data_IF_689794183555
#
_entry.id   IF_689794183555
#
_cell.length_a   1.000
_cell.length_b   1.000
_cell.length_c   1.000
_cell.angle_alpha   90.00
_cell.angle_beta   90.00
_cell.angle_gamma   90.00
#
_symmetry.space_group_name_H-M   'P 1'
#
loop_
_entity.id
_entity.type
_entity.pdbx_description
1 polymer ?
#
# COMPACT_ATOMS: atom_id res chain seq x y z
N UNK A 1 22.00 13.20 25.97
CA UNK A 1 20.84 13.58 25.49
C UNK A 1 20.44 14.59 25.17
N UNK A 2 20.79 16.00 26.07
CA UNK A 2 20.07 17.22 26.04
C UNK A 2 20.85 18.32 24.73
N UNK A 3 21.65 17.97 24.31
CA UNK A 3 22.87 18.03 23.16
C UNK A 3 21.98 17.84 21.78
N UNK A 4 21.81 16.35 21.30
CA UNK A 4 21.06 15.99 20.55
C UNK A 4 19.66 16.20 20.44
N UNK A 5 18.74 16.56 21.25
CA UNK A 5 17.23 17.23 21.56
C UNK A 5 17.73 18.47 20.71
N UNK A 6 18.15 19.31 21.22
CA UNK A 6 18.54 20.86 20.64
C UNK A 6 19.28 20.54 19.07
N UNK A 7 19.84 19.96 19.09
CA UNK A 7 20.52 19.73 17.51
C UNK A 7 19.07 19.16 16.81
N UNK A 8 18.12 18.35 17.17
CA UNK A 8 16.92 17.83 16.44
C UNK A 8 16.06 18.74 16.64
N UNK A 9 15.58 19.82 17.66
CA UNK A 9 14.69 20.35 17.13
C UNK A 9 15.34 21.57 16.88
N UNK A 10 16.40 22.32 16.25
CA UNK A 10 17.14 22.85 15.24
C UNK A 10 16.95 22.49 14.07
N UNK A 11 17.22 20.58 13.90
CA UNK A 11 16.89 20.43 12.44
C UNK A 11 15.56 20.84 12.20
N UNK A 12 14.64 20.79 12.75
CA UNK A 12 12.58 20.31 12.81
C UNK A 12 12.39 21.63 12.18
N UNK A 13 13.24 22.99 12.73
CA UNK A 13 12.60 24.13 12.67
C UNK A 13 13.53 24.50 10.96
N UNK A 14 14.62 24.00 10.78
CA UNK A 14 15.32 24.69 9.20
C UNK A 14 14.24 23.76 8.50
N UNK A 15 13.26 22.35 8.57
CA UNK A 15 12.43 22.00 8.13
C UNK A 15 11.27 22.86 7.71
N UNK A 16 10.90 22.95 9.04
CA UNK A 16 9.90 24.05 9.25
C UNK A 16 9.63 25.23 8.30
N UNK A 17 11.11 25.96 8.14
CA UNK A 17 11.61 26.79 7.41
C UNK A 17 11.51 26.91 5.84
N UNK A 18 11.71 25.39 5.56
CA UNK A 18 11.92 24.96 3.96
C UNK A 18 10.85 25.07 3.51
N UNK A 19 10.77 24.84 2.01
CA UNK A 19 9.90 24.41 0.87
C UNK A 19 9.90 22.95 1.23
N UNK A 20 10.28 22.02 2.12
CA UNK A 20 9.91 20.82 1.78
C UNK A 20 8.51 20.62 2.94
N UNK A 21 7.55 19.87 1.99
CA UNK A 21 6.36 19.39 2.78
C UNK A 21 6.34 18.03 2.78
N UNK A 22 7.00 16.93 1.63
CA UNK A 22 6.69 15.83 1.33
C UNK A 22 8.30 15.32 1.23
N UNK A 23 8.26 13.95 2.19
CA UNK A 23 9.94 13.30 1.79
C UNK A 23 9.52 11.52 0.87
N UNK A 24 10.27 11.13 0.22
CA UNK A 24 10.21 9.77 -0.26
C UNK A 24 10.63 8.95 1.23
N UNK A 25 10.13 7.83 1.35
CA UNK A 25 10.33 7.07 2.18
C UNK A 25 12.00 6.61 2.06
N UNK A 26 11.76 5.83 0.66
CA UNK A 26 13.08 4.90 0.74
C UNK A 26 14.40 5.65 0.31
N UNK A 27 14.20 7.22 0.27
CA UNK A 27 15.27 7.75 -0.47
C UNK A 27 15.48 9.45 0.96
N UNK A 28 15.23 9.16 1.27
CA UNK A 28 14.70 10.63 2.44
C UNK A 28 14.76 11.96 1.98
N UNK A 29 14.30 11.83 0.48
CA UNK A 29 14.39 13.45 -0.41
C UNK A 29 13.26 14.04 -0.56
N UNK A 30 13.30 15.28 0.11
CA UNK A 30 12.34 16.73 0.39
C UNK A 30 11.95 17.26 -0.95
N UNK A 31 10.51 17.12 -1.09
CA UNK A 31 9.81 17.51 -1.95
C UNK A 31 8.61 18.59 -1.47
N UNK A 32 8.46 19.89 -2.48
CA UNK A 32 7.97 21.38 -2.26
C UNK A 32 5.97 20.67 -1.95
N UNK A 33 5.97 19.77 -3.28
CA UNK A 33 4.87 19.27 -3.26
C UNK A 33 4.42 17.78 -3.65
N UNK A 34 3.27 17.17 -3.38
CA UNK A 34 2.99 15.79 -3.92
C UNK A 34 3.12 15.34 -5.10
N UNK A 35 3.29 16.26 -6.36
CA UNK A 35 3.12 16.17 -7.43
C UNK A 35 4.59 15.56 -8.15
N UNK A 36 5.61 16.33 -7.55
CA UNK A 36 7.02 16.35 -7.43
C UNK A 36 7.25 15.46 -6.94
N UNK A 37 6.54 14.41 -5.89
CA UNK A 37 7.00 13.31 -5.19
C UNK A 37 6.84 12.24 -6.15
N UNK A 38 5.34 12.06 -6.71
CA UNK A 38 4.94 11.10 -7.67
C UNK A 38 5.73 11.09 -8.37
N UNK A 39 6.29 12.47 -9.32
CA UNK A 39 6.97 12.54 -10.15
C UNK A 39 8.25 11.65 -10.18
N UNK A 40 9.17 11.94 -9.11
CA UNK A 40 10.31 11.43 -8.87
C UNK A 40 9.57 9.77 -8.71
N UNK A 41 8.85 9.62 -7.96
CA UNK A 41 8.46 7.46 -8.16
C UNK A 41 8.40 7.26 -9.66
N UNK A 42 7.93 8.10 -10.51
CA UNK A 42 7.53 7.29 -11.89
C UNK A 42 9.36 7.26 -12.71
N UNK A 43 9.88 8.51 -12.16
CA UNK A 43 11.22 8.43 -12.84
C UNK A 43 12.31 7.89 -11.80
N UNK A 44 12.09 7.09 -10.64
CA UNK A 44 13.20 6.24 -10.10
C UNK A 44 12.46 4.87 -10.16
N UNK A 45 12.62 4.07 -11.51
CA UNK A 45 12.09 2.71 -11.86
C UNK A 45 13.03 1.65 -10.87
N UNK A 46 13.07 1.64 -9.53
CA UNK A 46 12.90 0.81 -8.34
C UNK A 46 11.56 -0.08 -8.05
N UNK A 47 11.83 -1.25 -7.66
CA UNK A 47 10.81 -1.89 -7.06
C UNK A 47 9.44 -1.05 -5.81
N UNK A 48 10.23 -0.08 -5.39
CA UNK A 48 9.90 0.08 -4.02
C UNK A 48 9.42 1.51 -4.49
N UNK A 49 10.03 2.43 -5.21
CA UNK A 49 9.31 3.54 -6.01
C UNK A 49 8.00 3.48 -6.90
N UNK A 50 8.08 2.53 -7.64
CA UNK A 50 6.79 1.63 -8.27
C UNK A 50 6.18 1.16 -8.10
N UNK A 51 6.16 0.78 -6.18
CA UNK A 51 4.80 0.44 -5.41
C UNK A 51 4.38 1.56 -4.48
N UNK A 52 5.38 2.57 -4.57
CA UNK A 52 4.93 3.83 -3.71
C UNK A 52 3.92 4.60 -5.08
N UNK A 53 4.08 4.30 -6.03
CA UNK A 53 3.03 5.70 -7.29
C UNK A 53 1.49 4.78 -7.28
N UNK A 54 1.65 2.93 -6.83
CA UNK A 54 0.46 2.57 -7.04
C UNK A 54 -0.47 2.56 -5.99
N UNK A 55 -0.43 3.61 -4.98
CA UNK A 55 -1.56 3.41 -4.27
C UNK A 55 -2.89 3.60 -4.51
N UNK A 56 -3.26 4.05 -5.89
CA UNK A 56 -4.82 4.32 -6.54
C UNK A 56 -5.10 3.17 -6.96
N UNK A 57 -3.98 2.22 -7.23
CA UNK A 57 -4.41 0.82 -8.19
C UNK A 57 -4.44 -0.37 -7.37
N UNK A 58 -3.68 -0.66 -6.34
CA UNK A 58 -3.21 -1.66 -5.75
C UNK A 58 -2.48 -0.94 -3.97
N UNK A 59 -3.69 -0.89 -3.90
CA UNK A 59 -2.91 -0.39 -1.86
C UNK A 59 -2.35 -1.83 -1.12
N UNK A 60 -2.51 -2.43 -1.81
CA UNK A 60 -1.60 -4.15 -1.12
C UNK A 60 -0.53 -3.59 -1.05
N UNK A 61 0.15 -3.79 -2.56
CA UNK A 61 1.68 -3.63 -2.61
C UNK A 61 2.25 -2.17 -2.20
N UNK A 62 1.56 -1.07 -2.10
CA UNK A 62 1.51 -0.02 -2.30
C UNK A 62 2.12 -0.10 -0.69
N UNK A 63 1.03 -0.23 0.66
CA UNK A 63 1.51 -0.68 1.84
C UNK A 63 2.43 -1.65 2.06
N UNK A 64 2.84 -2.74 1.45
CA UNK A 64 4.10 -3.50 1.31
C UNK A 64 5.49 -2.87 0.82
N UNK A 65 5.10 -2.47 0.27
CA UNK A 65 6.25 -1.24 -0.20
C UNK A 65 6.82 0.09 0.53
N UNK A 66 5.67 0.49 1.31
CA UNK A 66 5.63 1.88 2.09
C UNK A 66 6.07 1.26 3.38
N UNK A 67 5.65 0.05 3.75
CA UNK A 67 6.55 0.00 5.41
C UNK A 67 8.04 -0.45 5.02
N UNK A 68 8.01 -0.95 4.04
CA UNK A 68 9.98 -1.39 3.63
C UNK A 68 10.30 0.17 3.39
N UNK A 69 9.75 0.52 2.39
CA UNK A 69 10.71 2.13 2.71
C UNK A 69 10.79 2.81 4.09
N UNK A 70 9.64 3.23 4.43
CA UNK A 70 9.48 2.95 6.07
C UNK A 70 10.27 2.99 7.30
N UNK A 71 10.59 2.01 6.62
CA UNK A 71 11.83 0.57 7.40
C UNK A 71 10.87 0.56 8.54
N UNK A 72 9.67 0.68 8.85
CA UNK A 72 8.74 0.31 10.16
C UNK A 72 7.58 -0.81 9.81
N UNK A 73 7.01 -1.43 10.94
CA UNK A 73 5.83 -1.79 10.72
C UNK A 73 4.69 -1.37 11.24
N UNK A 74 4.28 -0.32 10.70
CA UNK A 74 2.88 0.58 10.86
C UNK A 74 1.92 -0.61 10.70
N UNK A 75 0.86 0.03 11.47
CA UNK A 75 -0.74 -0.63 10.86
C UNK A 75 -0.96 0.36 9.80
N UNK A 76 -2.01 -0.58 8.86
CA UNK A 76 -2.82 0.74 7.75
C UNK A 76 -3.82 1.41 8.73
N UNK A 77 -3.86 1.19 9.44
CA UNK A 77 -5.29 2.35 10.30
C UNK A 77 -4.66 3.68 10.35
N UNK A 78 -3.12 3.55 10.81
CA UNK A 78 -2.22 4.73 11.67
C UNK A 78 -1.43 5.50 9.95
N UNK A 79 -2.05 4.64 9.20
CA UNK A 79 -1.52 5.76 7.67
C UNK A 79 -2.87 6.77 6.78
N UNK A 80 -1.63 7.94 7.36
CA UNK A 80 -2.71 9.43 6.65
C UNK A 80 -3.33 9.34 5.47
N UNK A 81 -4.37 10.05 5.24
CA UNK A 81 -5.10 9.32 3.77
C UNK A 81 -4.20 10.39 3.05
N UNK A 82 -4.42 10.26 2.00
CA UNK A 82 -3.94 11.07 0.21
C UNK A 82 -2.47 11.11 0.86
N UNK A 83 -2.01 12.32 -0.05
CA UNK A 83 -0.53 12.53 0.68
C UNK A 83 0.22 12.94 1.73
N UNK A 84 -0.48 13.25 2.50
CA UNK A 84 -0.67 13.66 4.11
C UNK A 84 0.77 11.82 4.66
N UNK A 85 0.60 10.82 4.33
CA UNK A 85 1.38 9.98 4.58
C UNK A 85 3.10 10.28 4.20
N UNK A 86 2.78 10.83 3.20
CA UNK A 86 4.34 11.37 2.55
C UNK A 86 4.97 12.46 3.20
N UNK A 87 4.16 13.33 4.10
CA UNK A 87 4.35 14.47 4.74
C UNK A 87 5.62 14.31 5.74
N UNK A 88 6.49 15.25 5.84
CA UNK A 88 7.85 14.92 6.65
C UNK A 88 7.70 14.42 8.11
N UNK A 89 6.45 14.85 8.84
CA UNK A 89 6.61 14.97 10.47
C UNK A 89 5.89 13.70 10.33
N UNK A 90 4.95 13.56 9.47
CA UNK A 90 4.70 11.62 9.80
C UNK A 90 5.81 10.46 9.06
N UNK A 91 6.58 11.29 8.65
CA UNK A 91 7.46 10.07 8.04
C UNK A 91 8.89 10.20 9.31
N UNK A 92 9.38 11.69 9.95
CA UNK A 92 9.74 11.40 11.21
C UNK A 92 9.73 10.66 12.50
N UNK A 93 8.02 11.12 12.47
CA UNK A 93 7.75 10.48 13.28
C UNK A 93 7.58 8.58 13.29
N UNK A 94 7.83 8.31 12.50
CA UNK A 94 7.55 7.05 12.40
C UNK A 94 8.47 6.37 11.52
N UNK A 95 9.62 7.10 10.96
CA UNK A 95 10.84 6.29 10.56
C UNK A 95 11.19 5.00 11.63
N UNK A 96 11.17 3.82 10.81
CA UNK A 96 12.50 3.12 11.72
C UNK A 96 14.14 3.24 11.87
N UNK A 97 14.29 2.39 12.79
CA UNK A 97 15.83 2.09 12.50
C UNK A 97 15.58 0.59 12.32
N UNK A 98 15.40 0.63 11.14
CA UNK A 98 15.62 -0.47 10.09
C UNK A 98 16.89 -0.91 9.99
N UNK A 99 17.26 -2.25 10.33
CA UNK A 99 18.30 -2.99 10.08
C UNK A 99 18.04 -3.41 8.55
N UNK A 100 19.52 -3.62 7.98
CA UNK A 100 19.58 -3.15 6.30
C UNK A 100 18.65 -5.00 5.88
N UNK A 101 18.35 -5.70 6.11
CA UNK A 101 17.69 -7.01 5.96
C UNK A 101 16.29 -6.79 5.36
N UNK A 102 15.39 -5.74 5.61
CA UNK A 102 13.96 -5.74 5.08
C UNK A 102 13.82 -5.73 3.56
N UNK A 103 14.71 -5.56 2.62
CA UNK A 103 13.86 -5.12 1.32
C UNK A 103 13.49 -6.37 0.87
N UNK A 104 13.15 -7.69 1.41
CA UNK A 104 12.95 -8.81 0.78
C UNK A 104 11.18 -8.97 0.09
N UNK A 105 10.44 -7.71 1.02
CA UNK A 105 9.18 -8.37 0.82
C UNK A 105 8.43 -7.70 -0.27
N UNK A 106 9.09 -6.61 -0.88
CA UNK A 106 8.70 -5.60 -2.14
C UNK A 106 8.31 -7.27 -3.47
N UNK A 107 8.83 -8.68 -3.33
CA UNK A 107 8.43 -9.04 -4.39
C UNK A 107 7.30 -9.78 -4.94
N UNK A 108 7.16 -9.44 -5.95
CA UNK A 108 5.69 -10.03 -7.16
C UNK A 108 5.65 -11.64 -7.18
N UNK A 109 4.79 -12.16 -6.18
CA UNK A 109 4.72 -13.65 -6.25
C UNK A 109 3.55 -13.87 -7.96
N UNK A 110 4.25 -13.75 -8.68
CA UNK A 110 3.46 -14.15 -9.87
C UNK A 110 3.98 -15.91 -10.39
N UNK A 111 3.35 -17.20 -9.68
CA UNK A 111 3.36 -17.70 -10.35
C UNK A 111 2.18 -18.66 -9.57
N UNK A 112 1.52 -19.21 -11.03
CA UNK A 112 0.24 -20.32 -10.63
C UNK A 112 0.78 -21.60 -9.75
N UNK A 113 0.92 -21.78 -8.67
CA UNK A 113 0.52 -22.73 -7.61
C UNK A 113 -0.49 -22.97 -6.62
N UNK A 114 -1.68 -24.26 -6.66
CA UNK A 114 -2.59 -23.91 -5.88
C UNK A 114 -2.35 -24.54 -4.83
N UNK A 115 -3.31 -23.35 -3.91
CA UNK A 115 -3.34 -23.22 -2.32
C UNK A 115 -4.52 -24.31 -1.96
N UNK A 116 -4.33 -25.64 -2.11
CA UNK A 116 -6.05 -26.14 -1.56
C UNK A 116 -5.41 -26.00 -0.10
N UNK A 117 -6.83 -25.40 0.30
CA UNK A 117 -7.44 -25.34 1.91
C UNK A 117 -8.18 -26.49 2.55
N UNK A 118 -7.02 -26.67 3.28
CA UNK A 118 -7.45 -28.09 4.14
C UNK A 118 -7.91 -27.86 5.33
N UNK A 119 -10.00 -27.55 5.49
CA UNK A 119 -10.65 -27.13 6.55
C UNK A 119 -10.77 -28.39 7.17
N UNK A 120 -9.92 -28.78 8.23
CA UNK A 120 -10.33 -29.93 9.10
C UNK A 120 -11.73 -29.59 10.12
N UNK A 121 -12.95 -29.54 9.85
CA UNK A 121 -14.01 -29.63 10.34
C UNK A 121 -13.80 -30.48 11.45
N UNK A 122 -14.72 -30.10 12.56
CA UNK A 122 -14.56 -31.17 13.85
C UNK A 122 -16.23 -31.29 14.11
N UNK A 123 -16.66 -32.68 14.21
CA UNK A 123 -18.06 -33.23 14.42
C UNK A 123 -19.08 -32.62 15.21
N UNK A 124 -20.02 -32.87 14.43
CA UNK A 124 -21.35 -31.68 14.72
C UNK A 124 -22.25 -32.69 16.13
N UNK A 125 -23.72 -32.77 16.50
CA UNK A 125 -24.44 -33.09 15.75
C UNK A 125 -25.75 -32.05 16.19
N UNK A 126 -26.79 -32.78 15.22
CA UNK A 126 -28.03 -32.37 15.10
C UNK A 126 -28.76 -31.36 14.29
N UNK A 127 -29.79 -31.53 13.99
CA UNK A 127 -30.60 -31.90 12.67
C UNK A 127 -31.30 -31.18 12.00
N UNK A 128 -31.87 -32.20 11.45
CA UNK A 128 -33.12 -31.81 9.98
C UNK A 128 -32.92 -31.15 8.98
N UNK A 129 -33.47 -30.81 7.58
CA UNK A 129 -34.00 -31.54 6.78
C UNK A 129 -33.34 -31.60 5.39
N UNK A 130 -33.82 -32.67 4.85
CA UNK A 130 -33.94 -33.29 3.71
C UNK A 130 -32.87 -32.54 1.95
N UNK A 131 -32.96 -33.69 1.18
CA UNK A 131 -32.03 -32.98 0.00
C UNK A 131 -33.07 -33.81 -1.17
N UNK A 132 -32.44 -33.93 -2.64
CA UNK A 132 -31.59 -33.80 -3.26
C UNK A 132 -31.32 -32.09 -4.74
N UNK A 133 -31.64 -32.25 -5.68
CA UNK A 133 -31.97 -31.32 -6.20
C UNK A 133 -32.92 -31.46 -7.67
N UNK A 134 -32.80 -30.34 -8.47
CA UNK A 134 -33.49 -30.24 -9.45
C UNK A 134 -32.99 -29.26 -11.02
N UNK A 135 -32.66 -29.66 -12.08
CA UNK A 135 -31.67 -28.83 -13.46
C UNK A 135 -33.03 -28.06 -13.67
N UNK A 136 -32.30 -26.97 -15.20
CA UNK A 136 -33.18 -26.74 -15.72
C UNK A 136 -33.41 -25.23 -15.34
N UNK A 137 -33.10 -24.22 -16.18
CA UNK A 137 -33.09 -23.30 -17.76
C UNK A 137 -33.55 -21.94 -17.64
N UNK A 138 -33.31 -21.21 -18.54
CA UNK A 138 -34.19 -20.47 -19.04
C UNK A 138 -33.54 -18.95 -18.73
N UNK A 139 -32.79 -17.86 -19.59
CA UNK A 139 -32.89 -16.75 -20.06
C UNK A 139 -34.48 -16.20 -20.30
N UNK A 140 -34.75 -14.82 -20.47
CA UNK A 140 -33.89 -14.06 -20.97
C UNK A 140 -34.40 -12.78 -20.53
N UNK A 141 -33.46 -11.30 -21.24
CA UNK A 141 -33.82 -10.35 -21.88
C UNK A 141 -32.60 -9.28 -21.73
N UNK A 142 -32.00 -8.55 -22.54
CA UNK A 142 -32.88 -7.87 -23.53
C UNK A 142 -33.20 -6.71 -24.28
N UNK A 143 -31.57 -6.25 -24.34
CA UNK A 143 -31.42 -4.61 -25.24
C UNK A 143 -30.51 -4.45 -26.69
N UNK A 144 -31.16 -4.09 -27.18
CA UNK A 144 -30.31 -3.96 -28.66
C UNK A 144 -29.99 -2.08 -29.68
N UNK A 145 -29.26 -1.98 -29.83
CA UNK A 145 -28.99 -1.14 -30.80
C UNK A 145 -28.27 0.16 -30.40
N UNK A 146 -27.40 1.09 -30.98
CA UNK A 146 -27.47 1.03 -32.32
C UNK A 146 -26.05 1.30 -32.97
N UNK A 147 -25.95 0.77 -34.12
CA UNK A 147 -25.03 0.98 -35.13
C UNK A 147 -25.18 1.87 -36.24
N UNK A 148 -24.31 2.40 -36.57
CA UNK A 148 -24.74 3.36 -37.85
C UNK A 148 -22.96 3.87 -38.76
N UNK A 149 -23.43 3.24 -39.67
CA UNK A 149 -22.05 4.14 -40.37
C UNK A 149 -22.57 4.70 -41.62
N UNK A 150 -21.53 6.09 -42.08
CA UNK A 150 -22.26 6.55 -43.53
C UNK A 150 -23.52 6.71 -43.39
#
# INVERSE_FOLDING_TARGET
>A
MASLQMQNRTLLRIIENSKIRSLCPQCLKGFPRSDALYEHFRRTSDKIHDGLDMRSTDFGRFFSCYQVALRASILPAQLQFGAKCFEYRFIVEHYGEGDENRQSICQTNNTNTGATYSWTDTTAPSSDTNYIPNDFGSNPMGWSGNERQD
#
